data_IF_227644804947
#
_entry.id   IF_227644804947
#
_cell.length_a   1.000
_cell.length_b   1.000
_cell.length_c   1.000
_cell.angle_alpha   90.00
_cell.angle_beta   90.00
_cell.angle_gamma   90.00
#
_symmetry.space_group_name_H-M   'P 1'
#
loop_
_entity.id
_entity.type
_entity.pdbx_description
1 polymer ?
#
# COMPACT_ATOMS: atom_id res chain seq x y z
N UNK A 1 -3.34 5.74 -16.03
CA UNK A 1 -4.61 6.87 -16.35
C UNK A 1 -3.76 8.04 -17.14
N UNK A 2 -2.85 8.73 -16.70
CA UNK A 2 -2.42 10.23 -17.34
C UNK A 2 -1.44 9.97 -19.19
N UNK A 3 -1.48 8.70 -19.15
CA UNK A 3 -0.81 8.38 -20.90
C UNK A 3 -1.78 8.11 -21.75
N UNK A 4 -3.25 8.21 -21.16
CA UNK A 4 -4.35 7.44 -22.09
C UNK A 4 -4.61 9.19 -22.86
N UNK A 5 -4.34 10.23 -21.67
CA UNK A 5 -5.08 11.62 -22.11
C UNK A 5 -4.10 12.39 -23.08
N UNK A 6 -2.34 11.63 -22.54
CA UNK A 6 -1.26 12.06 -23.82
C UNK A 6 -1.48 11.45 -25.44
N UNK A 7 -2.37 10.21 -25.45
CA UNK A 7 -2.56 9.41 -26.47
C UNK A 7 -3.47 10.18 -27.13
N UNK A 8 -4.66 10.47 -26.37
CA UNK A 8 -5.73 11.10 -26.65
C UNK A 8 -5.40 12.09 -27.73
N UNK A 9 -4.78 13.01 -27.08
CA UNK A 9 -4.31 14.60 -27.73
C UNK A 9 -3.60 14.08 -28.47
N UNK A 10 -2.10 13.67 -28.84
CA UNK A 10 -1.37 12.91 -29.74
C UNK A 10 -2.25 12.28 -31.21
N UNK A 11 -3.25 11.94 -30.78
CA UNK A 11 -3.81 11.37 -31.88
C UNK A 11 -4.81 12.33 -32.83
N UNK A 12 -5.47 13.03 -32.21
CA UNK A 12 -6.11 14.10 -32.24
C UNK A 12 -5.15 15.51 -33.11
N UNK A 13 -4.32 15.52 -32.68
CA UNK A 13 -3.03 16.48 -33.01
C UNK A 13 -2.58 15.87 -34.52
N UNK A 14 -2.41 14.80 -34.16
CA UNK A 14 -1.93 14.21 -36.23
C UNK A 14 -3.12 14.32 -37.09
N UNK A 15 -4.29 14.22 -36.66
CA UNK A 15 -5.25 14.44 -37.75
C UNK A 15 -5.85 15.87 -37.92
N UNK A 16 -5.89 16.76 -36.91
CA UNK A 16 -6.05 18.01 -37.03
C UNK A 16 -4.29 18.31 -37.86
N UNK A 17 -3.11 18.25 -38.08
CA UNK A 17 -1.81 19.05 -38.24
C UNK A 17 -1.86 18.53 -39.73
N UNK A 18 -2.39 17.63 -40.46
CA UNK A 18 -2.62 17.06 -42.25
C UNK A 18 -3.65 17.80 -42.63
N UNK A 19 -4.63 18.46 -41.66
CA UNK A 19 -5.93 19.24 -42.34
C UNK A 19 -5.23 20.64 -42.75
N UNK A 20 -4.87 20.99 -44.21
CA UNK A 20 -4.63 21.95 -44.62
C UNK A 20 -5.40 23.06 -44.57
N UNK A 21 -6.87 22.92 -44.19
CA UNK A 21 -7.92 23.78 -44.10
C UNK A 21 -7.76 24.98 -43.16
N UNK A 22 -6.87 24.74 -41.93
CA UNK A 22 -6.92 25.05 -40.97
C UNK A 22 -5.22 26.07 -41.20
N UNK A 23 -4.85 27.78 -40.85
CA UNK A 23 -3.84 28.37 -40.25
C UNK A 23 -2.81 27.14 -39.94
N UNK A 24 -2.03 27.59 -40.04
CA UNK A 24 -0.62 26.80 -39.23
C UNK A 24 -0.71 27.42 -37.84
N UNK A 25 -0.63 28.74 -37.29
CA UNK A 25 -1.03 29.09 -35.54
C UNK A 25 -2.44 28.90 -34.90
N UNK A 26 -3.33 28.61 -36.07
CA UNK A 26 -4.80 27.84 -35.14
C UNK A 26 -4.42 26.67 -34.75
N UNK A 27 -3.73 25.64 -35.48
CA UNK A 27 -3.77 23.91 -35.41
C UNK A 27 -4.01 23.76 -33.88
N UNK A 28 -3.05 24.32 -33.02
CA UNK A 28 -2.77 23.46 -31.30
C UNK A 28 -4.09 24.25 -30.51
N UNK A 29 -4.94 25.22 -30.98
CA UNK A 29 -6.00 25.76 -30.56
C UNK A 29 -6.85 24.50 -30.86
N UNK A 30 -7.02 24.32 -32.21
CA UNK A 30 -8.48 24.12 -32.63
C UNK A 30 -8.45 22.58 -32.03
N UNK A 31 -7.16 21.63 -32.27
CA UNK A 31 -6.87 20.32 -31.55
C UNK A 31 -7.62 20.17 -29.84
N UNK A 32 -7.04 21.12 -29.17
CA UNK A 32 -7.52 21.29 -27.83
C UNK A 32 -8.72 21.70 -27.41
N UNK A 33 -9.43 22.50 -28.85
CA UNK A 33 -10.86 23.08 -28.44
C UNK A 33 -11.70 21.55 -28.84
N UNK A 34 -11.00 20.69 -29.64
CA UNK A 34 -11.92 19.13 -29.96
C UNK A 34 -11.67 18.52 -29.20
N UNK A 35 -10.35 18.09 -27.82
CA UNK A 35 -10.02 17.11 -27.49
C UNK A 35 -9.81 17.48 -25.77
N UNK A 36 -9.82 19.04 -25.58
CA UNK A 36 -9.35 19.71 -24.18
C UNK A 36 -10.64 19.12 -23.41
N UNK A 37 -11.98 19.27 -23.66
CA UNK A 37 -12.96 19.04 -23.06
C UNK A 37 -13.36 17.83 -22.53
N UNK A 38 -12.95 16.48 -23.27
CA UNK A 38 -12.63 15.46 -23.10
C UNK A 38 -11.69 14.97 -22.10
N UNK A 39 -10.42 15.14 -21.97
CA UNK A 39 -9.24 15.09 -21.12
C UNK A 39 -9.75 16.19 -19.95
N UNK A 40 -10.47 17.33 -20.05
CA UNK A 40 -10.65 17.64 -18.32
C UNK A 40 -11.95 17.05 -17.88
N UNK A 41 -12.97 16.16 -18.47
CA UNK A 41 -14.11 15.66 -17.97
C UNK A 41 -13.39 14.25 -17.42
N UNK A 42 -12.21 13.95 -18.04
CA UNK A 42 -11.77 12.37 -17.06
C UNK A 42 -11.38 12.94 -16.38
N UNK A 43 -10.27 13.89 -16.10
CA UNK A 43 -9.33 14.19 -15.13
C UNK A 43 -10.26 14.94 -13.71
N UNK A 44 -11.18 15.71 -14.34
CA UNK A 44 -11.99 15.88 -13.15
C UNK A 44 -12.66 15.10 -13.03
N UNK A 45 -13.42 13.95 -13.46
CA UNK A 45 -13.63 12.59 -12.77
C UNK A 45 -13.16 11.49 -11.87
N UNK A 46 -11.76 11.28 -12.31
CA UNK A 46 -10.99 10.80 -11.10
C UNK A 46 -10.27 11.81 -10.23
N UNK A 47 -9.81 12.81 -10.61
CA UNK A 47 -10.25 13.62 -9.24
C UNK A 47 -11.11 13.72 -8.11
N UNK A 48 -12.33 13.83 -8.51
CA UNK A 48 -13.51 13.49 -7.99
C UNK A 48 -13.60 12.41 -7.30
N UNK A 49 -13.13 10.85 -7.88
CA UNK A 49 -13.38 9.77 -7.62
C UNK A 49 -12.07 9.36 -6.30
N UNK A 50 -11.15 9.83 -6.42
CA UNK A 50 -9.89 9.97 -5.33
C UNK A 50 -10.51 10.94 -4.06
N UNK A 51 -10.83 11.71 -4.45
CA UNK A 51 -11.47 12.71 -3.39
C UNK A 51 -12.48 11.71 -2.06
N UNK A 52 -13.46 11.32 -3.46
CA UNK A 52 -14.23 10.61 -2.58
C UNK A 52 -14.19 9.35 -1.84
N UNK A 53 -12.76 8.75 -2.58
CA UNK A 53 -12.21 7.85 -1.92
C UNK A 53 -11.41 7.92 -0.44
N UNK A 54 -11.03 8.92 -0.32
CA UNK A 54 -10.43 9.94 0.79
C UNK A 54 -11.18 10.26 2.28
N UNK A 55 -13.07 10.03 1.88
CA UNK A 55 -13.42 9.90 3.09
C UNK A 55 -13.33 8.87 3.57
N UNK A 56 -12.96 7.89 3.75
CA UNK A 56 -12.57 6.13 4.09
C UNK A 56 -11.54 6.59 5.27
N UNK A 57 -11.98 5.93 6.40
CA UNK A 57 -11.45 6.33 8.12
C UNK A 57 -10.03 5.76 8.12
N UNK A 58 -9.98 4.57 6.95
CA UNK A 58 -8.49 3.97 7.06
C UNK A 58 -7.43 5.04 6.65
N UNK A 59 -6.13 5.29 7.23
CA UNK A 59 -5.36 6.58 6.97
C UNK A 59 -4.43 6.23 5.98
N UNK A 60 -4.00 4.91 5.73
CA UNK A 60 -3.04 4.45 4.64
C UNK A 60 -3.64 4.79 3.46
N UNK A 61 -4.96 3.96 3.28
CA UNK A 61 -6.11 4.24 1.76
C UNK A 61 -6.06 5.76 2.19
N UNK A 62 -6.18 6.31 3.11
CA UNK A 62 -6.28 7.93 2.88
C UNK A 62 -5.29 8.75 2.26
N UNK A 63 -4.05 8.46 2.67
CA UNK A 63 -2.77 8.96 2.20
C UNK A 63 -2.67 8.67 0.78
N UNK A 64 -2.96 7.78 0.29
CA UNK A 64 -2.95 6.75 -1.29
C UNK A 64 -3.98 7.64 -2.13
N UNK A 65 -5.38 7.52 -1.47
CA UNK A 65 -6.09 8.15 -2.57
C UNK A 65 -5.84 9.95 -2.45
N UNK A 66 -5.20 10.50 -1.46
CA UNK A 66 -4.75 11.88 -1.59
C UNK A 66 -3.44 12.34 -2.20
N UNK A 67 -2.56 11.32 -2.29
CA UNK A 67 -1.61 11.35 -3.34
C UNK A 67 -1.77 11.18 -4.68
N UNK A 68 -2.53 10.12 -4.81
CA UNK A 68 -3.24 9.72 -6.01
C UNK A 68 -3.95 10.86 -6.85
N UNK A 69 -5.01 11.52 -5.72
CA UNK A 69 -5.85 12.69 -6.35
C UNK A 69 -4.97 13.92 -6.82
N UNK A 70 -3.51 14.46 -5.93
CA UNK A 70 -2.93 15.25 -6.58
C UNK A 70 -2.04 14.78 -7.56
N UNK A 71 -1.22 13.65 -7.65
CA UNK A 71 -0.61 13.04 -8.75
C UNK A 71 -1.58 13.46 -10.05
N UNK A 72 -2.55 13.64 -10.10
CA UNK A 72 -4.16 13.35 -10.94
C UNK A 72 -4.07 15.34 -11.67
N UNK A 73 -3.88 15.60 -10.78
CA UNK A 73 -4.11 17.47 -10.82
C UNK A 73 -2.98 17.75 -11.91
N UNK A 74 -1.60 17.62 -10.73
CA UNK A 74 -0.55 18.00 -11.77
C UNK A 74 -0.60 17.29 -13.21
N UNK A 75 -1.09 16.24 -13.08
CA UNK A 75 -1.02 15.16 -14.51
C UNK A 75 -2.02 16.34 -15.37
N UNK A 76 -2.99 16.11 -15.35
CA UNK A 76 -4.23 17.56 -15.99
C UNK A 76 -3.07 18.48 -16.23
N UNK A 77 -2.68 19.08 -15.45
CA UNK A 77 -2.41 20.43 -15.77
C UNK A 77 -0.99 20.63 -16.58
N UNK A 78 -0.27 19.67 -16.21
CA UNK A 78 0.83 19.20 -17.25
C UNK A 78 0.52 18.82 -18.98
N UNK A 79 -0.55 18.07 -18.83
CA UNK A 79 -1.35 17.53 -19.81
C UNK A 79 -1.73 18.36 -20.98
N UNK A 80 -2.59 19.83 -20.05
CA UNK A 80 -3.23 20.86 -20.68
C UNK A 80 -2.64 21.98 -21.54
N UNK A 81 -1.57 22.12 -20.48
CA UNK A 81 -0.70 23.24 -20.61
C UNK A 81 1.11 23.02 -21.49
N UNK A 82 1.50 22.01 -21.12
CA UNK A 82 2.94 21.63 -21.47
C UNK A 82 2.88 21.20 -22.51
N UNK A 83 2.01 19.95 -22.95
CA UNK A 83 1.81 18.91 -23.83
C UNK A 83 1.69 19.64 -24.90
N UNK A 84 0.41 20.81 -25.07
CA UNK A 84 0.54 21.66 -26.23
C UNK A 84 1.68 22.14 -26.86
N UNK A 85 2.20 22.46 -26.06
CA UNK A 85 3.42 23.41 -26.62
C UNK A 85 4.50 22.60 -27.10
N UNK A 86 4.67 21.20 -26.17
CA UNK A 86 5.39 20.49 -27.18
C UNK A 86 5.25 19.78 -28.30
N UNK A 87 3.97 20.00 -28.40
CA UNK A 87 3.15 19.45 -29.82
C UNK A 87 3.22 20.40 -31.22
N UNK A 88 3.18 21.62 -30.37
CA UNK A 88 3.34 23.37 -31.14
C UNK A 88 4.69 22.95 -31.87
N UNK A 89 5.87 22.90 -30.85
CA UNK A 89 7.39 22.72 -31.69
C UNK A 89 7.41 21.62 -31.99
N UNK A 90 6.74 20.59 -32.30
CA UNK A 90 6.60 19.54 -33.31
C UNK A 90 6.48 19.84 -34.01
N UNK A 91 5.41 20.72 -34.28
CA UNK A 91 4.61 20.89 -35.46
C UNK A 91 5.96 21.91 -36.27
N UNK A 92 6.14 22.99 -35.90
CA UNK A 92 7.15 23.58 -36.30
C UNK A 92 8.75 22.79 -36.90
N UNK A 93 9.01 21.82 -36.48
CA UNK A 93 9.69 20.61 -36.67
C UNK A 93 9.28 19.94 -37.82
N UNK A 94 8.22 19.58 -38.15
CA UNK A 94 7.66 18.56 -39.07
C UNK A 94 6.88 19.45 -40.32
N UNK A 95 6.77 21.18 -40.14
CA UNK A 95 7.07 21.55 -41.12
C UNK A 95 8.27 22.06 -42.06
N UNK A 96 9.24 22.15 -40.79
CA UNK A 96 11.07 22.03 -41.91
C UNK A 96 11.20 20.81 -42.01
N UNK A 97 10.68 19.75 -41.83
CA UNK A 97 10.64 18.10 -43.00
C UNK A 97 12.09 17.83 -42.04
N UNK A 98 12.00 18.19 -41.18
CA UNK A 98 13.61 17.40 -40.05
C UNK A 98 13.03 16.26 -39.64
N UNK A 99 14.16 15.22 -39.44
CA UNK A 99 14.29 14.26 -38.90
C UNK A 99 13.92 13.85 -37.37
N UNK A 100 13.19 13.24 -36.50
CA UNK A 100 12.51 13.22 -35.18
C UNK A 100 13.81 12.96 -34.93
N UNK A 101 15.15 12.23 -34.54
CA UNK A 101 16.20 12.13 -33.76
C UNK A 101 17.12 13.13 -34.78
N UNK A 102 17.51 13.56 -35.51
CA UNK A 102 18.40 14.46 -36.25
C UNK A 102 17.87 15.69 -37.06
N UNK A 103 17.88 16.74 -36.12
CA UNK A 103 16.95 17.96 -36.33
C UNK A 103 17.77 18.61 -36.89
N UNK A 104 19.28 18.22 -37.47
CA UNK A 104 20.34 18.87 -38.67
C UNK A 104 19.58 18.60 -40.01
N UNK A 105 19.27 17.45 -40.68
CA UNK A 105 19.01 17.12 -41.74
C UNK A 105 17.67 17.40 -42.12
N UNK A 106 17.55 17.79 -43.41
CA UNK A 106 16.06 17.59 -44.28
C UNK A 106 16.06 16.62 -45.09
N UNK A 107 14.93 16.02 -44.84
CA UNK A 107 14.17 14.85 -45.53
C UNK A 107 13.07 14.84 -45.90
N UNK A 108 12.94 15.09 -48.10
CA UNK A 108 11.92 15.44 -48.20
C UNK A 108 10.88 14.26 -47.94
N UNK A 109 10.85 12.94 -47.51
CA UNK A 109 10.08 12.17 -47.05
C UNK A 109 9.22 12.39 -45.41
N UNK A 110 10.04 12.99 -44.44
CA UNK A 110 10.06 13.55 -43.15
C UNK A 110 8.93 13.48 -43.11
N UNK A 111 7.74 14.57 -44.11
CA UNK A 111 6.24 14.91 -43.49
C UNK A 111 5.27 13.40 -43.18
N UNK A 112 6.12 12.00 -43.25
CA UNK A 112 5.28 10.85 -43.11
C UNK A 112 5.51 10.70 -41.80
N UNK A 113 4.35 10.93 -40.78
CA UNK A 113 3.76 10.10 -40.01
C UNK A 113 3.88 8.92 -40.95
N UNK A 114 3.76 7.73 -40.38
CA UNK A 114 3.00 6.37 -41.33
C UNK A 114 1.91 6.36 -40.57
N UNK A 115 0.62 6.96 -41.38
CA UNK A 115 -0.70 6.85 -40.86
C UNK A 115 -1.23 7.18 -42.21
N UNK A 116 -1.45 6.59 -42.88
CA UNK A 116 -2.07 6.77 -44.72
C UNK A 116 -3.45 6.91 -44.32
N UNK A 117 -4.31 8.12 -44.63
CA UNK A 117 -5.91 9.04 -45.00
C UNK A 117 -6.77 8.46 -46.39
N UNK A 118 -7.50 7.73 -45.75
CA UNK A 118 -8.51 7.34 -47.10
C UNK A 118 -9.03 8.45 -47.75
N UNK A 119 -8.65 8.46 -48.92
CA UNK A 119 -9.29 9.25 -49.79
C UNK A 119 -10.64 9.02 -50.01
N UNK A 120 -11.87 9.56 -50.09
CA UNK A 120 -13.18 9.43 -49.84
C UNK A 120 -13.63 10.21 -51.25
N UNK A 121 -14.11 9.81 -52.23
CA UNK A 121 -14.41 10.23 -53.60
C UNK A 121 -14.03 10.66 -54.44
N UNK A 122 -13.55 9.80 -55.59
CA UNK A 122 -13.20 9.76 -56.89
C UNK A 122 -14.19 8.73 -57.91
N UNK A 123 -14.48 9.10 -58.60
CA UNK A 123 -15.69 7.92 -59.66
C UNK A 123 -14.50 7.50 -61.20
N UNK A 124 -15.38 6.64 -61.34
CA UNK A 124 -14.76 5.76 -62.79
C UNK A 124 -13.14 5.32 -63.10
N UNK A 125 -13.52 4.09 -63.17
CA UNK A 125 -12.67 3.43 -64.23
C UNK A 125 -11.30 3.07 -64.33
N UNK A 126 -10.37 2.10 -63.77
CA UNK A 126 -9.50 1.19 -64.50
C UNK A 126 -10.01 -0.40 -64.01
N UNK A 127 -10.08 -0.85 -65.21
CA UNK A 127 -10.10 -2.63 -64.93
C UNK A 127 -8.84 -3.14 -65.76
N UNK A 128 -7.90 -3.53 -64.35
CA UNK A 128 -6.32 -4.26 -64.76
C UNK A 128 -7.02 -5.62 -63.08
N UNK A 129 -7.10 -6.50 -63.61
CA UNK A 129 -7.04 -7.83 -62.58
C UNK A 129 -5.61 -7.94 -62.22
N UNK A 130 -5.15 -7.88 -60.92
CA UNK A 130 -3.94 -8.92 -60.88
C UNK A 130 -3.33 -10.18 -61.19
N UNK A 131 -2.41 -10.30 -62.01
CA UNK A 131 -2.55 -11.60 -61.98
C UNK A 131 -0.89 -11.84 -60.88
N UNK A 132 -1.15 -13.56 -60.47
CA UNK A 132 -0.03 -13.83 -59.95
C UNK A 132 1.50 -14.48 -60.00
N UNK A 133 2.63 -14.10 -59.69
CA UNK A 133 3.94 -14.57 -60.61
C UNK A 133 4.40 -15.66 -60.36
N UNK A 134 5.32 -16.37 -61.64
CA UNK A 134 5.62 -17.33 -61.64
C UNK A 134 6.57 -17.85 -60.50
N UNK A 135 6.71 -19.31 -60.82
CA UNK A 135 7.62 -20.24 -59.47
C UNK A 135 9.17 -20.04 -59.60
N UNK A 136 9.76 -19.17 -59.00
CA UNK A 136 11.66 -19.16 -58.78
C UNK A 136 11.56 -20.79 -59.02
N UNK A 137 12.63 -20.78 -59.72
CA UNK A 137 13.85 -22.17 -59.49
C UNK A 137 14.85 -21.85 -58.42
N UNK A 138 15.47 -22.69 -58.02
CA UNK A 138 16.59 -22.68 -56.86
C UNK A 138 17.70 -22.20 -57.85
N UNK A 139 18.60 -21.05 -57.26
CA UNK A 139 20.17 -21.10 -57.16
C UNK A 139 20.23 -20.32 -55.91
N UNK A 140 20.88 -21.26 -55.59
CA UNK A 140 22.29 -21.43 -54.52
C UNK A 140 22.90 -20.01 -54.43
N UNK A 141 23.03 -18.90 -53.53
CA UNK A 141 24.62 -18.56 -53.25
C UNK A 141 24.28 -18.00 -51.67
N UNK A 142 24.76 -19.12 -51.11
CA UNK A 142 25.09 -18.63 -49.61
C UNK A 142 26.84 -18.24 -49.55
N UNK A 143 26.35 -16.68 -49.46
CA UNK A 143 27.42 -16.36 -47.96
C UNK A 143 26.96 -16.36 -46.93
N UNK A 144 27.20 -17.46 -45.55
CA UNK A 144 26.83 -17.28 -44.64
C UNK A 144 27.58 -16.78 -44.00
N UNK A 145 27.57 -15.64 -43.26
CA UNK A 145 28.32 -14.98 -42.20
C UNK A 145 27.59 -14.74 -40.91
N UNK A 146 28.13 -16.12 -40.14
CA UNK A 146 28.05 -16.85 -39.12
C UNK A 146 28.38 -15.25 -38.03
N UNK A 147 27.03 -14.71 -37.36
CA UNK A 147 27.00 -13.78 -35.97
C UNK A 147 26.97 -14.73 -35.59
N UNK A 148 28.32 -14.54 -34.29
CA UNK A 148 28.30 -15.05 -33.17
C UNK A 148 27.96 -13.98 -31.99
N UNK A 149 27.01 -14.32 -31.19
CA UNK A 149 26.80 -13.46 -29.80
C UNK A 149 27.02 -14.20 -28.47
N UNK A 150 28.24 -13.27 -28.17
CA UNK A 150 28.63 -13.65 -26.57
C UNK A 150 28.26 -13.15 -25.68
N UNK A 151 27.47 -12.89 -24.46
CA UNK A 151 27.19 -12.49 -23.52
C UNK A 151 28.00 -13.21 -22.30
N UNK A 152 28.81 -12.38 -21.63
CA UNK A 152 29.69 -12.61 -20.45
C UNK A 152 29.32 -11.69 -19.36
N UNK A 153 29.37 -12.17 -18.13
CA UNK A 153 29.02 -11.57 -17.08
C UNK A 153 30.40 -11.54 -15.70
N UNK A 154 31.13 -10.01 -16.30
CA UNK A 154 31.78 -10.23 -15.74
C UNK A 154 31.72 -9.34 -13.92
N UNK A 155 32.16 -10.10 -12.92
CA UNK A 155 32.17 -10.04 -11.67
C UNK A 155 33.20 -8.80 -11.19
N UNK A 156 32.89 -7.91 -10.92
CA UNK A 156 34.11 -6.72 -10.63
C UNK A 156 34.10 -6.35 -8.81
N UNK A 157 34.96 -6.43 -8.01
CA UNK A 157 34.82 -6.43 -6.44
C UNK A 157 35.23 -5.09 -6.64
N UNK A 158 34.67 -4.07 -5.79
CA UNK A 158 35.39 -2.96 -5.42
C UNK A 158 35.48 -2.53 -3.95
N UNK A 159 36.23 -1.85 -3.19
CA UNK A 159 36.27 -1.47 -2.16
C UNK A 159 35.76 -0.23 -1.46
N UNK A 160 35.38 -0.14 -0.85
CA UNK A 160 34.47 1.14 -0.21
C UNK A 160 35.33 1.53 0.78
N UNK A 161 35.71 2.64 1.32
CA UNK A 161 36.44 2.94 2.34
C UNK A 161 35.86 4.18 3.12
N UNK A 162 34.59 4.19 3.12
CA UNK A 162 33.99 4.72 4.04
C UNK A 162 33.09 3.53 5.05
N UNK A 163 32.53 2.61 4.20
CA UNK A 163 32.07 1.51 4.80
C UNK A 163 33.08 -0.04 5.54
N UNK A 164 34.05 0.13 5.23
CA UNK A 164 35.17 -0.67 5.53
C UNK A 164 34.65 -1.87 5.03
N UNK A 165 33.43 -2.25 3.71
CA UNK A 165 33.44 -3.46 2.87
C UNK A 165 33.24 -3.55 1.62
N UNK A 166 33.43 -4.73 1.08
CA UNK A 166 34.02 -5.11 -0.65
C UNK A 166 32.71 -5.44 -0.86
N UNK A 167 32.21 -4.67 -1.87
CA UNK A 167 30.94 -5.19 -2.62
C UNK A 167 31.32 -5.80 -4.33
N UNK A 168 30.83 -6.69 -4.69
CA UNK A 168 30.76 -7.14 -5.88
C UNK A 168 29.58 -7.09 -6.47
N UNK A 169 29.74 -6.40 -7.93
CA UNK A 169 28.82 -5.99 -9.19
C UNK A 169 29.20 -6.90 -10.06
N UNK A 170 27.62 -7.65 -10.57
CA UNK A 170 27.84 -8.40 -11.58
C UNK A 170 27.66 -7.20 -12.78
N UNK A 171 28.18 -6.76 -13.64
CA UNK A 171 27.87 -5.94 -14.92
C UNK A 171 27.77 -6.97 -16.43
N UNK A 172 26.91 -7.07 -16.74
CA UNK A 172 26.76 -7.80 -18.27
C UNK A 172 27.37 -7.32 -19.55
N UNK A 173 28.00 -7.64 -19.87
CA UNK A 173 28.82 -7.25 -21.32
C UNK A 173 28.73 -8.21 -22.68
N UNK A 174 28.39 -7.45 -23.60
CA UNK A 174 27.76 -7.95 -25.07
C UNK A 174 28.72 -7.87 -26.19
N UNK A 175 29.77 -8.29 -26.86
CA UNK A 175 30.65 -8.30 -27.53
C UNK A 175 29.92 -8.81 -28.75
N UNK A 176 29.96 -8.25 -29.67
CA UNK A 176 29.37 -8.78 -31.19
C UNK A 176 30.53 -8.95 -32.08
N UNK A 177 31.23 -9.96 -32.43
CA UNK A 177 32.54 -10.27 -33.37
C UNK A 177 31.71 -10.68 -34.70
N UNK A 178 32.39 -10.53 -35.93
CA UNK A 178 31.75 -11.03 -37.19
C UNK A 178 32.89 -11.13 -37.77
N UNK A 179 33.37 -12.55 -38.06
CA UNK A 179 34.16 -13.50 -38.59
C UNK A 179 34.02 -13.95 -39.98
N UNK A 180 34.26 -13.34 -41.34
CA UNK A 180 34.03 -14.43 -42.24
C UNK A 180 34.56 -15.44 -42.55
N UNK A 181 33.91 -16.62 -42.94
CA UNK A 181 34.66 -18.07 -43.22
C UNK A 181 34.71 -18.18 -44.69
N UNK A 182 36.10 -18.49 -44.43
CA UNK A 182 36.82 -18.90 -45.59
C UNK A 182 37.01 -20.25 -46.18
N UNK A 183 36.36 -20.81 -46.87
CA UNK A 183 36.25 -22.42 -47.46
C UNK A 183 37.83 -22.41 -48.39
N UNK A 184 38.94 -23.58 -47.93
CA UNK A 184 40.17 -23.70 -48.47
C UNK A 184 39.62 -24.49 -50.11
N UNK A 185 40.18 -24.19 -51.33
CA UNK A 185 40.12 -25.18 -52.27
C UNK A 185 41.57 -24.77 -52.96
N UNK A 186 42.23 -25.75 -52.94
CA UNK A 186 43.63 -25.73 -53.57
C UNK A 186 43.08 -26.32 -55.14
N UNK A 187 43.65 -25.12 -56.25
CA UNK A 187 44.46 -25.53 -57.29
C UNK A 187 44.47 -24.90 -58.43
N UNK A 188 45.55 -24.31 -58.97
CA UNK A 188 46.17 -23.67 -60.24
C UNK A 188 45.79 -22.25 -61.10
N UNK A 189 47.31 -21.63 -60.99
CA UNK A 189 47.30 -21.04 -62.21
C UNK A 189 46.35 -19.48 -62.81
N UNK A 190 47.11 -18.53 -62.18
CA UNK A 190 48.35 -17.88 -62.74
C UNK A 190 48.31 -16.20 -62.60
N UNK A 191 49.64 -16.19 -62.08
CA UNK A 191 50.05 -14.36 -62.20
C UNK A 191 49.26 -13.27 -62.32
N UNK A 192 49.39 -12.11 -61.80
CA UNK A 192 49.91 -11.10 -61.71
C UNK A 192 49.50 -9.69 -60.50
N UNK A 193 50.25 -8.96 -59.65
CA UNK A 193 49.74 -8.11 -58.46
C UNK A 193 51.11 -7.21 -58.92
N UNK A 194 51.04 -5.93 -58.67
CA UNK A 194 50.04 -5.48 -57.78
C UNK A 194 50.16 -3.71 -58.22
N UNK A 195 48.84 -3.02 -57.85
CA UNK A 195 48.79 -1.39 -57.39
C UNK A 195 47.98 -0.82 -56.43
N UNK A 196 48.60 -0.66 -55.45
CA UNK A 196 47.93 0.55 -54.70
C UNK A 196 47.45 1.76 -55.36
N UNK A 197 45.95 2.38 -54.99
CA UNK A 197 45.90 3.51 -55.15
C UNK A 197 44.88 4.23 -54.08
N UNK A 198 44.99 5.21 -53.20
CA UNK A 198 44.16 5.84 -52.47
C UNK A 198 43.45 6.45 -53.09
N UNK A 199 42.07 7.01 -52.45
CA UNK A 199 41.38 8.44 -52.02
C UNK A 199 40.65 8.86 -53.26
N UNK A 200 39.40 9.30 -52.85
CA UNK A 200 38.24 10.28 -53.21
C UNK A 200 37.84 9.87 -54.06
N UNK A 201 36.69 10.07 -54.41
CA UNK A 201 35.62 10.63 -55.72
C UNK A 201 33.85 11.21 -54.57
N UNK A 202 34.45 12.58 -54.68
CA UNK A 202 33.52 13.36 -54.60
C UNK A 202 31.59 12.99 -55.08
N UNK A 203 30.92 13.29 -53.99
CA UNK A 203 29.61 12.59 -54.09
C UNK A 203 28.67 14.14 -54.42
N UNK A 204 29.07 15.38 -54.66
CA UNK A 204 28.48 16.80 -54.27
C UNK A 204 27.37 17.16 -55.63
N UNK A 205 27.66 16.64 -56.92
CA UNK A 205 27.11 17.24 -57.82
C UNK A 205 26.09 16.75 -58.80
N UNK A 206 25.05 16.32 -57.50
CA UNK A 206 23.81 15.36 -58.13
C UNK A 206 22.69 16.23 -57.21
N UNK A 207 22.56 17.67 -56.75
CA UNK A 207 21.34 18.14 -56.67
C UNK A 207 20.59 19.44 -57.33
N UNK A 208 20.09 19.08 -58.69
CA UNK A 208 19.18 19.87 -59.48
C UNK A 208 18.64 18.89 -60.52
N UNK A 209 17.05 18.28 -59.68
CA UNK A 209 15.85 17.80 -60.38
C UNK A 209 14.91 17.83 -59.57
N UNK A 210 13.94 18.67 -59.69
CA UNK A 210 12.82 18.80 -58.35
C UNK A 210 11.73 17.82 -58.62
N UNK A 211 11.57 16.71 -59.40
CA UNK A 211 10.84 15.53 -59.57
C UNK A 211 10.92 14.37 -59.01
N UNK A 212 11.05 13.91 -57.56
CA UNK A 212 11.11 12.53 -56.53
C UNK A 212 10.14 12.30 -55.73
N UNK A 213 8.93 11.68 -56.67
CA UNK A 213 8.05 11.02 -55.55
C UNK A 213 8.62 10.21 -55.38
N UNK A 214 8.48 9.61 -53.80
CA UNK A 214 8.62 8.95 -53.12
C UNK A 214 7.92 7.83 -53.06
N UNK A 215 8.44 6.62 -53.68
CA UNK A 215 7.87 5.57 -53.67
C UNK A 215 7.54 4.93 -52.36
N UNK A 216 6.10 4.53 -52.65
CA UNK A 216 5.90 3.93 -51.21
C UNK A 216 5.89 2.29 -51.08
N UNK A 217 6.81 2.15 -49.88
CA UNK A 217 6.55 0.49 -49.77
C UNK A 217 5.58 -0.42 -49.96
N UNK A 218 5.64 -1.61 -50.79
CA UNK A 218 4.36 -2.34 -50.59
C UNK A 218 3.22 -2.81 -49.76
N UNK A 219 3.89 -3.24 -48.79
CA UNK A 219 2.98 -3.45 -47.37
C UNK A 219 2.81 -3.20 -46.06
N UNK A 220 2.56 -1.40 -46.32
CA UNK A 220 2.20 -0.63 -44.77
C UNK A 220 0.81 -0.53 -44.95
N UNK A 221 -0.03 -1.73 -45.19
CA UNK A 221 -1.55 -1.07 -44.73
C UNK A 221 -2.22 -1.57 -44.23
N UNK A 222 -1.51 -1.88 -42.98
CA UNK A 222 -2.28 -2.66 -41.60
C UNK A 222 -2.66 -1.08 -40.73
N UNK A 223 -3.58 -0.51 -40.40
CA UNK A 223 -3.84 0.54 -39.45
C UNK A 223 -4.67 0.12 -38.46
N UNK A 224 -4.86 0.57 -37.30
CA UNK A 224 -5.61 -0.16 -36.11
C UNK A 224 -6.83 0.19 -36.74
N UNK A 225 -7.10 1.94 -36.89
CA UNK A 225 -7.63 2.42 -37.50
C UNK A 225 -8.95 2.10 -38.80
N UNK A 226 -8.00 1.24 -39.78
CA UNK A 226 -8.37 0.45 -40.78
C UNK A 226 -9.32 -0.83 -40.38
N UNK A 227 -8.72 -1.53 -39.84
CA UNK A 227 -9.14 -2.65 -39.13
C UNK A 227 -10.25 -2.25 -38.20
N UNK A 228 -10.43 -1.03 -37.34
CA UNK A 228 -11.55 -1.02 -36.76
C UNK A 228 -12.82 -0.65 -37.56
N UNK A 229 -12.48 0.00 -38.70
CA UNK A 229 -13.55 0.94 -39.49
C UNK A 229 -13.98 -0.54 -40.34
N UNK A 230 -13.03 -1.31 -41.19
CA UNK A 230 -13.21 -2.58 -42.07
C UNK A 230 -13.92 -3.61 -41.86
N UNK A 231 -13.20 -3.93 -40.24
CA UNK A 231 -14.03 -5.26 -39.89
C UNK A 231 -14.76 -5.09 -38.72
N UNK A 232 -14.28 -4.53 -37.92
CA UNK A 232 -15.05 -4.31 -36.06
C UNK A 232 -16.21 -3.60 -36.41
N UNK A 233 -16.32 -2.58 -36.95
CA UNK A 233 -17.40 -2.01 -37.22
C UNK A 233 -18.66 -2.37 -37.25
N UNK A 234 -18.64 -2.99 -38.72
CA UNK A 234 -19.42 -3.79 -39.44
C UNK A 234 -19.89 -5.31 -39.44
N UNK A 235 -19.29 -5.63 -38.45
CA UNK A 235 -18.98 -7.02 -37.73
C UNK A 235 -20.31 -6.45 -36.17
N UNK A 236 -20.02 -5.21 -35.20
CA UNK A 236 -20.97 -4.69 -34.35
C UNK A 236 -22.63 -4.32 -34.73
N UNK A 237 -22.97 -3.62 -35.95
CA UNK A 237 -23.39 -3.16 -36.79
C UNK A 237 -24.79 -4.04 -36.96
N UNK A 238 -24.41 -5.18 -37.13
CA UNK A 238 -25.39 -6.39 -37.49
C UNK A 238 -26.03 -6.64 -36.05
N UNK A 239 -27.39 -6.73 -36.50
CA UNK A 239 -28.25 -6.55 -35.64
C UNK A 239 -27.82 -8.33 -34.51
N UNK A 240 -27.93 -9.24 -35.28
CA UNK A 240 -27.53 -10.41 -34.58
C UNK A 240 -26.32 -10.92 -33.85
N UNK A 241 -25.27 -9.89 -33.99
CA UNK A 241 -24.37 -9.84 -33.45
C UNK A 241 -24.23 -8.95 -31.71
N UNK A 242 -25.27 -7.95 -32.06
CA UNK A 242 -25.77 -6.97 -31.41
C UNK A 242 -26.68 -7.65 -30.07
N UNK A 243 -27.57 -8.62 -30.56
CA UNK A 243 -28.43 -9.66 -29.90
C UNK A 243 -27.47 -10.39 -28.87
N UNK A 244 -26.24 -11.06 -29.14
CA UNK A 244 -24.92 -12.05 -28.66
C UNK A 244 -24.72 -11.63 -27.39
N UNK A 245 -23.74 -10.21 -28.43
CA UNK A 245 -22.95 -9.21 -27.30
C UNK A 245 -23.61 -9.12 -26.01
N UNK A 246 -25.17 -8.21 -26.36
CA UNK A 246 -25.79 -7.73 -24.92
C UNK A 246 -26.32 -9.07 -24.46
N UNK A 247 -26.66 -10.57 -24.77
CA UNK A 247 -26.56 -11.56 -24.03
C UNK A 247 -25.17 -12.25 -23.21
N UNK A 248 -24.54 -12.20 -23.95
CA UNK A 248 -22.70 -12.54 -23.43
C UNK A 248 -22.59 -11.34 -22.23
N UNK A 249 -22.97 -9.45 -22.02
CA UNK A 249 -23.08 -9.03 -21.25
C UNK A 249 -23.97 -9.11 -20.20
N UNK A 250 -24.76 -10.07 -20.31
CA UNK A 250 -25.72 -10.09 -19.46
C UNK A 250 -25.75 -11.10 -18.59
N UNK A 251 -25.18 -12.49 -19.22
CA UNK A 251 -24.62 -13.57 -18.55
C UNK A 251 -23.40 -13.26 -17.64
N UNK A 252 -22.47 -12.48 -18.55
CA UNK A 252 -21.53 -12.07 -17.30
C UNK A 252 -21.63 -11.02 -16.20
N UNK A 253 -22.90 -10.35 -15.91
CA UNK A 253 -23.44 -9.27 -15.24
C UNK A 253 -24.03 -10.42 -13.98
N UNK A 254 -24.82 -11.44 -14.40
CA UNK A 254 -25.45 -12.66 -13.60
C UNK A 254 -24.31 -13.18 -13.19
N UNK A 255 -23.18 -13.53 -13.22
CA UNK A 255 -21.91 -14.05 -12.94
C UNK A 255 -20.78 -13.40 -12.14
N UNK A 256 -21.34 -11.77 -12.20
CA UNK A 256 -20.82 -11.13 -11.27
C UNK A 256 -21.40 -10.76 -10.05
N UNK A 257 -22.71 -10.83 -10.27
CA UNK A 257 -23.70 -10.12 -9.32
C UNK A 257 -24.05 -12.08 -8.58
N UNK A 258 -23.60 -12.93 -8.97
CA UNK A 258 -23.42 -13.90 -8.38
C UNK A 258 -22.17 -13.80 -7.61
N UNK A 259 -21.05 -13.81 -8.12
CA UNK A 259 -19.41 -13.28 -7.34
C UNK A 259 -19.42 -12.13 -5.96
N UNK A 260 -20.58 -11.30 -6.31
CA UNK A 260 -20.50 -10.53 -4.87
C UNK A 260 -21.45 -11.06 -4.06
N UNK A 261 -21.90 -11.82 -3.92
CA UNK A 261 -22.42 -12.72 -3.27
C UNK A 261 -21.51 -13.71 -2.56
N UNK A 262 -20.93 -13.80 -3.00
CA UNK A 262 -19.60 -15.18 -2.60
C UNK A 262 -18.47 -14.40 -1.61
N UNK A 263 -18.48 -13.26 -2.30
CA UNK A 263 -17.32 -12.39 -1.81
C UNK A 263 -17.30 -12.47 -0.18
N UNK A 264 -16.43 -12.70 0.26
CA UNK A 264 -15.70 -12.73 1.62
C UNK A 264 -15.29 -11.33 2.54
N UNK A 265 -15.69 -11.23 3.57
CA UNK A 265 -15.29 -9.94 4.29
C UNK A 265 -13.68 -10.15 4.94
N UNK A 266 -12.56 -9.71 5.28
CA UNK A 266 -11.51 -10.21 5.78
C UNK A 266 -10.19 -9.81 4.67
N UNK A 267 -9.35 -9.35 4.95
CA UNK A 267 -7.40 -9.57 4.37
C UNK A 267 -6.96 -10.38 5.65
N UNK A 268 -6.68 -11.66 5.60
CA UNK A 268 -5.62 -12.00 6.27
C UNK A 268 -4.56 -11.73 6.25
N UNK A 269 -3.69 -11.96 7.12
CA UNK A 269 -1.80 -10.89 6.68
C UNK A 269 -1.04 -12.05 6.22
N UNK A 270 -1.63 -13.01 6.04
CA UNK A 270 -0.70 -14.64 5.08
C UNK A 270 -0.80 -13.90 3.51
N UNK A 271 -1.88 -12.91 3.72
CA UNK A 271 -1.80 -12.30 2.26
C UNK A 271 -0.73 -11.56 1.59
N UNK A 272 -0.38 -10.71 2.99
CA UNK A 272 0.51 -9.52 3.19
C UNK A 272 2.34 -10.40 2.59
N UNK A 273 2.43 -11.52 3.47
CA UNK A 273 3.43 -11.78 3.62
C UNK A 273 3.97 -13.23 1.92
N UNK A 274 4.91 -12.78 1.78
CA UNK A 274 5.13 -13.72 0.40
C UNK A 274 5.25 -15.51 0.93
N UNK A 275 4.86 -15.74 -0.11
CA UNK A 275 5.10 -17.50 -0.07
C UNK A 275 6.25 -18.18 0.17
N UNK A 276 6.34 -19.43 0.63
CA UNK A 276 7.70 -19.84 0.82
C UNK A 276 8.57 -19.29 1.78
N UNK A 277 8.35 -18.24 2.40
CA UNK A 277 8.84 -17.87 3.56
C UNK A 277 8.74 -18.62 4.84
N UNK A 278 9.61 -18.45 5.85
CA UNK A 278 9.31 -18.92 7.42
C UNK A 278 8.33 -18.22 7.70
N UNK A 279 8.23 -16.91 8.10
CA UNK A 279 7.33 -16.25 8.55
C UNK A 279 6.04 -16.27 8.01
N UNK A 280 5.57 -16.61 7.02
CA UNK A 280 4.27 -17.50 6.43
C UNK A 280 4.04 -18.84 6.86
N UNK A 281 4.74 -19.64 7.19
CA UNK A 281 4.73 -20.49 7.59
C UNK A 281 4.13 -20.49 9.18
N UNK A 282 4.95 -19.37 9.86
CA UNK A 282 4.95 -19.27 11.05
C UNK A 282 3.34 -18.82 11.36
N UNK A 283 2.95 -17.55 10.50
CA UNK A 283 1.92 -17.06 10.61
C UNK A 283 0.50 -17.96 10.39
N UNK A 284 1.02 -18.50 8.95
CA UNK A 284 -0.33 -19.90 8.63
C UNK A 284 -0.07 -20.74 9.98
N UNK A 285 0.29 -21.55 10.37
CA UNK A 285 0.05 -22.25 11.74
C UNK A 285 -0.33 -21.25 12.42
N UNK A 286 0.13 -20.64 13.38
CA UNK A 286 -0.89 -19.43 14.22
C UNK A 286 -1.93 -19.40 14.33
N UNK A 287 -2.31 -18.82 12.57
CA UNK A 287 -4.05 -18.56 12.44
C UNK A 287 -4.83 -19.86 12.68
N UNK A 288 -4.27 -20.90 12.12
CA UNK A 288 -4.68 -22.56 12.08
C UNK A 288 -4.71 -22.85 13.65
N UNK A 289 -3.91 -22.74 14.36
CA UNK A 289 -4.28 -23.60 15.29
C UNK A 289 -3.85 -22.58 16.57
N UNK A 290 -3.58 -21.34 16.73
CA UNK A 290 -3.83 -20.68 17.69
C UNK A 290 -4.86 -18.84 17.41
N UNK A 291 -5.64 -19.02 17.46
CA UNK A 291 -6.89 -17.90 16.97
C UNK A 291 -7.25 -17.64 18.12
N UNK A 292 -6.37 -17.32 19.14
CA UNK A 292 -6.83 -16.59 20.58
C UNK A 292 -6.06 -15.24 20.13
N UNK A 293 -6.44 -14.50 21.12
CA UNK A 293 -6.63 -12.51 20.87
C UNK A 293 -6.52 -11.94 22.63
N UNK A 294 -5.58 -11.55 22.99
CA UNK A 294 -5.68 -11.00 24.29
C UNK A 294 -6.66 -9.69 23.75
N UNK A 295 -7.87 -9.48 25.29
CA UNK A 295 -8.40 -7.90 25.13
C UNK A 295 -8.20 -8.20 27.07
N UNK A 296 -7.88 -6.67 26.60
CA UNK A 296 -7.96 -5.62 28.03
C UNK A 296 -9.42 -4.83 28.18
N UNK A 297 -10.08 -4.97 29.17
CA UNK A 297 -11.34 -3.84 28.97
C UNK A 297 -10.78 -2.93 30.13
N UNK A 298 -10.87 -2.11 29.78
CA UNK A 298 -10.68 -1.05 30.25
C UNK A 298 -11.57 0.36 31.25
N UNK A 299 -11.93 0.38 32.46
CA UNK A 299 -13.07 1.55 32.98
C UNK A 299 -12.15 2.71 33.00
N UNK A 300 -12.95 3.96 33.09
CA UNK A 300 -12.42 4.90 32.76
C UNK A 300 -12.83 5.81 33.97
N UNK A 301 -11.93 7.09 34.30
CA UNK A 301 -12.43 7.63 35.68
C UNK A 301 -13.21 8.45 35.74
N UNK A 302 -14.22 8.19 34.77
CA UNK A 302 -15.55 8.78 35.34
C UNK A 302 -16.36 8.05 35.87
N UNK A 303 -16.28 7.24 36.67
CA UNK A 303 -16.44 5.90 37.26
C UNK A 303 -16.34 6.30 39.07
N UNK A 304 -17.68 6.82 39.80
CA UNK A 304 -17.38 6.20 41.20
C UNK A 304 -17.07 5.09 41.39
N UNK A 305 -15.80 4.67 41.70
CA UNK A 305 -15.45 3.10 41.88
C UNK A 305 -15.75 2.37 43.09
N UNK A 306 -15.85 3.65 44.25
CA UNK A 306 -15.84 3.08 45.44
C UNK A 306 -17.72 2.75 45.80
N UNK A 307 -18.37 2.94 44.76
CA UNK A 307 -20.03 3.48 45.07
C UNK A 307 -20.19 2.40 44.02
N UNK A 308 -19.62 2.30 42.67
CA UNK A 308 -20.05 1.70 41.75
C UNK A 308 -19.04 -0.23 41.71
N UNK A 309 -18.71 -0.63 42.71
CA UNK A 309 -18.21 -1.91 42.92
C UNK A 309 -19.03 -3.74 42.32
N UNK A 310 -19.80 -2.96 43.15
CA UNK A 310 -21.52 -4.35 42.66
C UNK A 310 -21.60 -3.89 41.09
N UNK A 311 -21.54 -2.88 40.26
CA UNK A 311 -21.68 -2.77 38.50
C UNK A 311 -19.98 -3.59 38.43
N UNK A 312 -18.97 -3.41 38.55
CA UNK A 312 -17.74 -4.53 37.77
C UNK A 312 -17.97 -5.36 38.24
N UNK A 313 -18.23 -6.10 39.21
CA UNK A 313 -18.47 -7.72 39.60
C UNK A 313 -19.59 -8.16 38.19
N UNK A 314 -20.57 -7.23 38.32
CA UNK A 314 -22.00 -7.76 36.96
C UNK A 314 -21.47 -7.23 35.76
N UNK A 315 -20.80 -6.60 35.54
CA UNK A 315 -19.71 -6.59 34.11
C UNK A 315 -18.65 -7.80 33.93
N UNK A 316 -17.82 -8.27 34.92
CA UNK A 316 -17.24 -9.44 35.31
C UNK A 316 -17.80 -10.37 34.77
N UNK A 317 -18.80 -11.11 35.43
CA UNK A 317 -19.94 -11.92 35.17
C UNK A 317 -20.27 -12.05 33.98
N UNK A 318 -20.96 -10.46 33.57
CA UNK A 318 -21.95 -10.70 32.03
C UNK A 318 -20.80 -11.25 30.84
N UNK A 319 -19.18 -11.07 31.22
CA UNK A 319 -18.77 -11.80 30.02
C UNK A 319 -18.77 -13.21 30.33
N UNK A 320 -19.16 -14.20 31.15
CA UNK A 320 -19.46 -15.07 31.29
C UNK A 320 -20.29 -15.93 29.92
N UNK A 321 -20.88 -14.96 29.34
CA UNK A 321 -22.35 -15.13 28.41
C UNK A 321 -21.50 -14.98 27.18
N UNK A 322 -20.42 -14.62 26.94
CA UNK A 322 -19.77 -14.22 25.51
C UNK A 322 -18.67 -15.68 25.29
N UNK A 323 -19.03 -16.15 24.29
CA UNK A 323 -18.68 -17.50 23.51
C UNK A 323 -17.04 -17.71 23.76
N UNK A 324 -16.86 -16.29 23.07
CA UNK A 324 -15.37 -16.63 22.52
C UNK A 324 -14.21 -16.19 23.59
N UNK A 325 -14.74 -16.04 25.37
CA UNK A 325 -14.41 -15.81 26.16
C UNK A 325 -13.29 -16.96 26.47
N UNK A 326 -11.88 -17.37 26.60
CA UNK A 326 -11.42 -18.30 27.58
C UNK A 326 -12.12 -18.34 28.34
N UNK A 327 -12.34 -19.81 29.48
CA UNK A 327 -12.75 -19.37 30.88
C UNK A 327 -11.26 -20.94 31.57
N UNK A 328 -11.10 -20.39 32.64
CA UNK A 328 -10.25 -21.45 33.15
C UNK A 328 -10.96 -22.96 33.54
N UNK A 329 -9.86 -23.84 33.77
CA UNK A 329 -10.33 -25.23 33.92
C UNK A 329 -11.65 -25.10 34.60
N UNK A 330 -11.60 -24.96 36.20
CA UNK A 330 -13.03 -24.60 36.88
C UNK A 330 -14.49 -24.02 36.30
N UNK A 331 -13.85 -23.43 35.01
CA UNK A 331 -15.16 -23.16 34.40
C UNK A 331 -15.58 -21.95 35.12
N UNK A 332 -14.59 -20.76 35.62
CA UNK A 332 -14.67 -19.58 35.81
C UNK A 332 -14.21 -18.86 34.85
N UNK A 333 -14.37 -17.33 35.35
CA UNK A 333 -13.39 -16.53 34.66
C UNK A 333 -12.37 -15.87 35.01
N UNK A 334 -11.24 -15.69 34.40
CA UNK A 334 -9.99 -14.58 35.51
C UNK A 334 -10.13 -14.07 35.81
N UNK A 335 -10.08 -13.90 37.27
CA UNK A 335 -10.09 -12.85 38.78
C UNK A 335 -9.97 -11.45 38.31
N UNK A 336 -10.49 -10.65 38.27
CA UNK A 336 -10.08 -9.28 38.13
C UNK A 336 -9.57 -8.60 39.64
N UNK A 337 -9.20 -7.88 39.77
CA UNK A 337 -8.07 -6.87 40.42
C UNK A 337 -9.05 -6.55 41.48
N UNK A 338 -10.20 -6.32 41.50
CA UNK A 338 -10.79 -6.31 42.74
C UNK A 338 -11.41 -7.73 43.13
N UNK A 339 -11.02 -8.52 42.82
CA UNK A 339 -11.30 -10.27 43.35
C UNK A 339 -9.76 -10.04 44.26
N UNK A 340 -8.78 -10.40 44.13
CA UNK A 340 -7.31 -9.87 44.76
C UNK A 340 -7.63 -8.96 45.73
N UNK A 341 -7.68 -7.73 45.52
CA UNK A 341 -7.76 -6.50 46.21
C UNK A 341 -8.84 -6.76 47.25
N UNK A 342 -9.99 -6.95 46.80
CA UNK A 342 -11.04 -7.84 48.36
C UNK A 342 -10.81 -8.93 49.38
N UNK A 343 -10.02 -10.11 48.58
CA UNK A 343 -9.80 -10.96 49.52
C UNK A 343 -8.43 -10.66 50.03
N UNK A 344 -7.80 -9.64 50.09
CA UNK A 344 -7.15 -9.23 50.47
C UNK A 344 -7.16 -8.42 51.95
N UNK A 345 -8.25 -7.67 51.30
CA UNK A 345 -8.54 -7.06 52.82
C UNK A 345 -9.21 -7.72 53.37
N UNK A 346 -10.02 -8.72 53.67
CA UNK A 346 -10.80 -9.82 53.91
C UNK A 346 -9.81 -10.23 54.89
N UNK A 347 -8.43 -10.64 54.19
CA UNK A 347 -7.34 -11.18 54.83
C UNK A 347 -6.49 -10.37 56.03
N UNK A 348 -6.56 -9.55 56.29
CA UNK A 348 -6.14 -8.35 56.73
C UNK A 348 -7.10 -7.81 57.86
N UNK A 349 -8.42 -8.19 57.76
CA UNK A 349 -9.64 -7.95 58.46
C UNK A 349 -9.86 -9.12 59.61
N UNK A 350 -9.47 -10.71 58.83
CA UNK A 350 -9.68 -11.76 59.60
C UNK A 350 -8.47 -12.25 60.65
N UNK A 351 -7.23 -11.61 60.40
CA UNK A 351 -5.94 -11.76 60.96
C UNK A 351 -6.26 -10.45 62.18
N UNK A 352 -6.75 -9.10 61.87
CA UNK A 352 -7.02 -8.10 62.95
C UNK A 352 -8.00 -8.46 63.84
N UNK A 353 -8.92 -9.30 63.60
CA UNK A 353 -9.96 -10.15 63.84
C UNK A 353 -9.46 -11.01 65.19
N UNK A 354 -8.85 -12.07 64.83
CA UNK A 354 -8.14 -12.94 65.49
C UNK A 354 -7.31 -12.24 66.67
N UNK A 355 -6.53 -11.33 66.43
CA UNK A 355 -5.23 -10.59 67.30
C UNK A 355 -6.16 -9.78 67.77
N UNK A 356 -6.81 -9.16 67.89
CA UNK A 356 -8.05 -8.87 68.54
C UNK A 356 -8.83 -9.19 70.02
N UNK A 357 -9.14 -10.32 69.25
CA UNK A 357 -9.33 -11.40 70.35
C UNK A 357 -8.78 -11.90 71.11
N UNK A 358 -7.40 -12.44 70.94
CA UNK A 358 -5.76 -12.31 71.52
C UNK A 358 -5.42 -11.60 72.53
N UNK A 359 -6.02 -10.46 72.58
CA UNK A 359 -5.50 -9.18 73.23
C UNK A 359 -3.67 -8.85 72.79
N UNK A 360 -3.39 -9.08 71.81
CA UNK A 360 -2.59 -8.54 71.37
C UNK A 360 -2.06 -7.09 70.35
N UNK A 361 -3.36 -7.13 69.55
CA UNK A 361 -3.55 -5.45 69.36
C UNK A 361 -4.61 -4.76 70.67
N UNK A 362 -4.60 -3.93 71.27
CA UNK A 362 -5.56 -2.87 71.56
C UNK A 362 -5.63 -1.65 70.84
N UNK A 363 -6.47 -0.91 71.84
CA UNK A 363 -6.70 0.74 71.23
C UNK A 363 -5.18 1.77 71.39
N UNK A 364 -4.49 1.23 72.26
CA UNK A 364 -3.06 2.23 72.88
C UNK A 364 -2.10 1.50 72.46
N UNK A 365 -1.65 0.00 72.07
CA UNK A 365 -1.19 -0.66 71.93
C UNK A 365 -0.65 -1.64 70.55
N UNK A 366 0.28 -1.70 69.46
CA UNK A 366 -0.09 -2.88 68.42
C UNK A 366 1.20 -3.44 68.67
N UNK A 367 2.41 -3.42 69.53
CA UNK A 367 3.52 -3.82 69.24
C UNK A 367 3.24 -4.88 69.07
N UNK A 368 2.72 -5.54 69.79
CA UNK A 368 2.66 -7.38 69.96
C UNK A 368 1.74 -8.13 69.16
N UNK A 369 1.62 -7.21 68.19
CA UNK A 369 0.51 -8.03 66.59
C UNK A 369 1.53 -8.10 65.59
N UNK A 370 1.02 -8.79 64.50
CA UNK A 370 1.55 -9.48 63.66
C UNK A 370 1.79 -8.11 62.70
N UNK A 371 2.41 -8.15 61.64
CA UNK A 371 2.60 -7.32 60.04
C UNK A 371 1.44 -6.62 59.91
N UNK A 372 0.51 -7.36 59.10
CA UNK A 372 -0.66 -7.69 58.70
C UNK A 372 -1.81 -7.19 59.55
N UNK A 373 -1.62 -7.53 60.85
CA UNK A 373 -2.70 -7.32 61.99
C UNK A 373 -2.67 -5.48 62.28
N UNK A 374 -1.10 -5.50 62.34
CA UNK A 374 -0.80 -3.45 62.39
C UNK A 374 -1.14 -2.69 61.42
N UNK A 375 -0.74 -3.45 60.34
CA UNK A 375 -1.78 -2.97 58.57
C UNK A 375 -2.79 -2.48 58.41
N UNK A 376 -3.94 -3.73 59.37
CA UNK A 376 -4.89 -4.27 58.91
C UNK A 376 -5.82 -2.74 60.61
N UNK A 377 -4.78 -2.61 61.47
CA UNK A 377 -5.12 -1.25 62.35
C UNK A 377 -4.79 -0.47 61.78
N UNK A 378 -4.08 0.44 60.76
CA UNK A 378 -3.47 1.02 60.56
C UNK A 378 -4.53 2.07 59.52
N UNK A 379 -5.12 0.56 58.64
CA UNK A 379 -6.11 0.86 57.61
C UNK A 379 -7.40 1.36 58.18
N UNK A 380 -7.95 0.54 59.12
CA UNK A 380 -9.57 0.79 59.96
C UNK A 380 -9.49 2.28 61.26
N UNK A 381 -8.31 2.85 60.69
CA UNK A 381 -7.74 3.70 61.99
C UNK A 381 -8.57 4.96 60.63
N UNK A 382 -8.21 4.81 59.61
CA UNK A 382 -8.93 5.72 58.08
C UNK A 382 -10.09 6.20 58.27
N UNK A 383 -10.39 7.14 58.22
CA UNK A 383 -11.43 7.91 58.14
C UNK A 383 -12.03 8.15 56.83
N UNK A 384 -11.47 8.26 55.75
CA UNK A 384 -11.29 9.09 54.18
C UNK A 384 -11.34 10.21 54.14
N UNK A 385 -11.46 11.09 55.37
CA UNK A 385 -11.67 12.64 55.26
C UNK A 385 -10.84 13.35 55.45
N UNK A 386 -9.79 13.86 54.51
CA UNK A 386 -9.23 14.98 54.66
C UNK A 386 -8.60 15.89 55.43
N UNK A 387 -9.97 16.42 56.60
CA UNK A 387 -9.65 17.24 57.11
C UNK A 387 -9.41 16.29 58.72
N UNK A 388 -9.73 15.16 59.08
CA UNK A 388 -9.64 13.98 60.29
C UNK A 388 -9.33 12.99 59.86
N UNK A 389 -7.94 12.97 59.17
CA UNK A 389 -7.85 11.43 58.36
C UNK A 389 -7.76 10.32 59.69
N UNK A 390 -8.02 10.17 60.76
CA UNK A 390 -7.59 8.84 61.33
C UNK A 390 -8.69 9.34 63.04
N UNK A 391 -9.05 8.50 63.56
CA UNK A 391 -10.27 8.18 64.43
C UNK A 391 -10.08 6.99 65.06
N UNK A 392 -9.65 6.15 66.53
CA UNK A 392 -9.43 5.16 66.86
C UNK A 392 -10.94 4.77 67.22
N UNK A 393 -12.00 5.96 67.88
CA UNK A 393 -13.18 5.47 68.04
C UNK A 393 -13.85 4.31 67.00
N UNK A 394 -13.42 4.56 65.39
CA UNK A 394 -13.84 3.63 64.75
C UNK A 394 -12.79 2.30 64.41
N UNK A 395 -12.22 1.63 65.20
CA UNK A 395 -11.53 0.67 65.30
C UNK A 395 -12.59 -0.28 65.58
N UNK A 396 -13.43 -0.30 66.50
CA UNK A 396 -14.45 -1.31 66.54
C UNK A 396 -16.07 -0.95 65.73
N UNK A 397 -15.91 -0.39 65.16
CA UNK A 397 -17.43 -0.04 64.68
C UNK A 397 -17.05 -0.15 62.99
N UNK A 398 -16.24 0.32 62.57
CA UNK A 398 -15.39 -0.03 60.88
C UNK A 398 -15.59 -1.72 60.66
N UNK A 399 -15.92 -2.00 59.63
CA UNK A 399 -14.95 -2.90 58.61
C UNK A 399 -14.27 -2.88 57.80
N UNK A 400 -13.27 -3.41 57.21
CA UNK A 400 -12.62 -3.21 55.60
C UNK A 400 -13.27 -3.35 55.12
N UNK A 401 -13.61 -4.60 55.03
CA UNK A 401 -15.03 -5.12 53.97
C UNK A 401 -16.45 -5.48 54.77
N UNK A 402 -17.70 -5.15 54.18
CA UNK A 402 -19.08 -4.82 54.86
C UNK A 402 -19.35 -6.71 54.93
N UNK A 403 -19.98 -6.98 55.30
CA UNK A 403 -20.78 -8.45 55.22
C UNK A 403 -21.19 -8.77 53.99
N UNK A 404 -21.74 -7.81 53.03
CA UNK A 404 -22.04 -8.27 51.73
C UNK A 404 -20.89 -8.04 50.74
N UNK A 405 -19.82 -8.26 51.17
CA UNK A 405 -18.54 -7.83 50.46
C UNK A 405 -18.18 -7.01 49.71
N UNK A 406 -18.33 -5.64 50.31
CA UNK A 406 -18.67 -4.30 49.39
C UNK A 406 -17.09 -3.47 50.20
N UNK A 407 -16.29 -3.19 49.85
CA UNK A 407 -15.43 -2.28 50.41
C UNK A 407 -15.96 -1.33 50.92
N UNK A 408 -15.68 -0.91 51.94
CA UNK A 408 -15.82 0.74 52.86
C UNK A 408 -15.74 1.69 51.75
N UNK A 409 -16.48 2.30 50.90
CA UNK A 409 -16.60 3.45 50.18
C UNK A 409 -15.90 4.84 50.36
N UNK A 410 -15.63 5.01 52.14
CA UNK A 410 -14.82 6.48 52.57
C UNK A 410 -13.47 5.95 52.36
N UNK A 411 -12.77 5.26 52.46
CA UNK A 411 -11.04 4.83 52.82
C UNK A 411 -11.01 4.22 51.39
N UNK A 412 -11.85 4.13 50.42
CA UNK A 412 -11.42 2.65 49.16
C UNK A 412 -10.28 3.30 48.77
N UNK A 413 -10.04 4.46 48.21
CA UNK A 413 -8.38 4.74 47.45
C UNK A 413 -7.50 4.55 48.53
N UNK A 414 -7.21 4.87 49.54
CA UNK A 414 -6.17 4.64 50.95
C UNK A 414 -6.21 3.51 50.66
N UNK A 415 -7.35 2.56 50.81
CA UNK A 415 -7.12 1.04 50.92
C UNK A 415 -6.52 0.76 49.24
N UNK A 416 -6.98 1.10 48.16
CA UNK A 416 -6.02 1.00 46.96
C UNK A 416 -5.04 1.69 46.93
N UNK A 417 -4.13 2.41 47.71
CA UNK A 417 -2.93 2.54 47.38
C UNK A 417 -2.25 2.35 48.58
N UNK A 418 -2.70 1.54 49.56
CA UNK A 418 -1.63 0.64 50.58
C UNK A 418 -1.61 -0.63 49.65
N UNK A 419 -3.07 -1.42 48.89
CA UNK A 419 -2.74 -2.54 48.52
C UNK A 419 -1.59 -2.59 47.25
N UNK A 420 -1.81 -1.78 46.67
CA UNK A 420 -1.08 -1.97 45.41
C UNK A 420 1.01 -1.77 45.58
N UNK A 421 0.73 -1.01 47.01
CA UNK A 421 2.05 -1.20 47.92
C UNK A 421 2.68 -2.20 48.11
N UNK A 422 2.26 -2.69 49.14
CA UNK A 422 2.33 -3.90 49.98
C UNK A 422 1.81 -5.14 49.29
N UNK A 423 0.95 -5.73 48.33
CA UNK A 423 0.67 -6.82 47.66
C UNK A 423 1.12 -6.71 46.20
N UNK A 424 2.42 -6.26 45.91
CA UNK A 424 2.66 -6.16 44.79
C UNK A 424 2.32 -7.29 43.66
N UNK A 425 2.52 -8.27 44.31
CA UNK A 425 2.43 -9.85 43.78
C UNK A 425 0.72 -10.03 42.77
N UNK A 426 -0.15 -9.78 44.14
CA UNK A 426 -1.62 -9.90 43.41
C UNK A 426 -1.63 -8.95 42.47
N UNK A 427 -1.01 -7.27 42.51
CA UNK A 427 -1.14 -6.66 41.56
C UNK A 427 -0.91 -6.66 40.23
N UNK A 428 0.66 -7.20 40.48
CA UNK A 428 0.91 -7.33 38.74
C UNK A 428 0.79 -8.77 38.37
N UNK A 429 -0.40 -9.70 38.79
CA UNK A 429 -0.72 -11.07 38.49
C UNK A 429 -2.21 -10.33 38.19
N UNK A 430 -2.81 -9.10 38.70
CA UNK A 430 -4.02 -9.23 37.54
C UNK A 430 -4.11 -7.76 36.81
N UNK A 431 -2.76 -7.62 36.23
CA UNK A 431 -2.39 -7.10 34.83
C UNK A 431 -2.96 -5.41 34.99
N UNK A 432 -3.74 -4.91 36.21
CA UNK A 432 -4.64 -3.86 36.03
C UNK A 432 -3.27 -2.67 35.96
N UNK A 433 -3.24 -2.46 35.14
CA UNK A 433 -2.94 -1.20 34.96
C UNK A 433 -3.42 0.36 35.46
N UNK A 434 -3.46 0.49 36.93
CA UNK A 434 -4.21 2.18 37.48
C UNK A 434 -2.94 3.45 36.95
N UNK A 435 -4.28 4.29 36.20
CA UNK A 435 -3.79 5.46 36.11
C UNK A 435 -4.71 6.63 36.53
N UNK A 436 -4.14 7.74 36.98
CA UNK A 436 -2.64 7.44 37.40
C UNK A 436 -2.19 7.07 38.99
N UNK A 437 -1.06 6.72 38.93
CA UNK A 437 -0.39 5.84 40.03
C UNK A 437 -0.72 5.97 41.56
N UNK A 438 -1.07 5.12 42.38
CA UNK A 438 -1.09 5.47 43.52
C UNK A 438 0.20 5.72 43.96
N UNK A 439 0.29 6.98 44.80
CA UNK A 439 1.59 7.17 45.78
C UNK A 439 1.67 5.71 46.26
N UNK A 440 3.37 5.77 46.30
CA UNK A 440 4.18 4.64 47.14
C UNK A 440 4.08 4.84 48.47
N UNK A 441 3.20 3.53 49.26
CA UNK A 441 3.20 3.53 50.93
C UNK A 441 3.71 2.12 51.07
N UNK A 442 4.63 1.59 51.75
CA UNK A 442 4.98 0.57 51.95
C UNK A 442 5.02 0.64 53.60
N UNK A 443 4.68 -0.17 54.03
CA UNK A 443 4.09 -0.62 55.55
C UNK A 443 5.43 -0.58 55.78
N UNK A 444 5.73 -0.46 57.34
CA UNK A 444 6.74 -0.92 58.32
C UNK A 444 5.88 -0.65 59.57
N UNK A 445 6.36 -2.27 60.19
CA UNK A 445 6.09 -2.20 61.89
C UNK A 445 6.35 -1.63 62.57
N UNK A 446 7.70 -0.94 62.75
CA UNK A 446 8.34 -0.59 63.71
C UNK A 446 8.47 1.04 63.44
N UNK A 447 7.73 1.70 62.74
CA UNK A 447 7.14 3.11 61.90
C UNK A 447 6.42 3.59 63.04
N UNK A 448 6.86 3.96 64.39
CA UNK A 448 5.95 4.14 65.80
C UNK A 448 5.75 5.22 65.61
N UNK A 449 5.03 6.40 64.33
CA UNK A 449 4.08 7.27 64.41
C UNK A 449 3.35 7.40 63.09
N UNK A 450 1.86 8.34 63.06
CA UNK A 450 1.08 9.06 62.25
C UNK A 450 1.51 10.21 62.20
N UNK A 451 2.77 10.00 61.76
CA UNK A 451 3.13 11.65 61.70
C UNK A 451 3.37 11.80 59.97
N UNK A 452 1.95 12.53 59.67
CA UNK A 452 2.19 13.40 58.76
C UNK A 452 3.05 13.05 57.61
N UNK A 453 2.88 11.85 56.58
CA UNK A 453 2.74 11.74 55.58
C UNK A 453 1.36 11.80 55.10
N UNK A 454 0.77 13.73 54.42
CA UNK A 454 -0.04 13.54 53.66
C UNK A 454 0.41 13.15 52.63
N UNK A 455 -0.52 12.35 52.08
CA UNK A 455 -1.25 11.72 50.73
C UNK A 455 -1.51 12.72 50.03
N UNK A 456 -0.92 13.19 49.66
CA UNK A 456 -0.76 14.12 48.45
C UNK A 456 -1.30 13.23 46.89
#
# INVERSE_FOLDING_TARGET
VGVDDVFLLAHAFSETGHNKKIPFEDRTGECLKRTGASVALTSISNVTAFFMAALIPIPALRAFSLQAAVVVVFNFAMVLLIFPAILSMDLYRREDRRLDILCCFTSPCANRVIQIESQAYRDTNDNHPCQPPPPYINQNFTQETQITMQSTVQLRTEYNPHTQAYYTTAEPRSEISVQPVTPTTQDSLSSQSPETASSTRDLLSQFTDPNRNCVDPPCTKWTLSYFAEKHYAPLLLKPTTKIVVTLLFLGLLGISLYGTTTVRDGLDLTDIVPRETREYDFIAAQFKYFSFYNMYIVTKQETDYPNAQHLLYYLHKSFRNVKFILLEEDGKLPNMWLHYFHDWLQGLQDTFDREWQAGKITHNSYKNGSDDGVLAYKLLIQTGNRHRPTDLSRLTKQRLVNADGIINPNAFYIYLTAWVSNDPVAYAASQANIRPHPPEWVHDKADDRPETASLE
#
